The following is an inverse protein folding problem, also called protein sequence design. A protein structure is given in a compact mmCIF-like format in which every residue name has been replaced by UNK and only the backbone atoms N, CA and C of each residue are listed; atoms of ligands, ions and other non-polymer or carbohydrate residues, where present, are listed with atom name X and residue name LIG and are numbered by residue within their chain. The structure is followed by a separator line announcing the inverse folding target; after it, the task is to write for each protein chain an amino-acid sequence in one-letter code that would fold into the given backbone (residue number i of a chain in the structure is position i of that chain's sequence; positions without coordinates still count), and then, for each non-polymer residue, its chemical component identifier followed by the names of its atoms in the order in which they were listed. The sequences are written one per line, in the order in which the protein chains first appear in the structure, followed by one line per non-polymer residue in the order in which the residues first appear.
data_IF_066345147715
#
_entry.id   IF_066345147715
#
_cell.length_a   1.000
_cell.length_b   1.000
_cell.length_c   1.000
_cell.angle_alpha   90.00
_cell.angle_beta   90.00
_cell.angle_gamma   90.00
#
_symmetry.space_group_name_H-M   'P 1'
#
loop_
_entity.id
_entity.type
_entity.pdbx_description
1 polymer ?
#
# COMPACT_ATOMS: atom_id res chain seq x y z
N UNK A 1 -37.85 -4.15 -11.20
CA UNK A 1 -36.72 -3.87 -10.43
C UNK A 1 -36.23 -2.56 -11.11
N UNK A 2 -35.68 -1.73 -9.84
CA UNK A 2 -35.53 -0.63 -10.01
C UNK A 2 -34.09 -0.37 -10.86
N UNK A 3 -33.40 0.46 -11.65
CA UNK A 3 -32.16 0.34 -12.32
C UNK A 3 -31.02 0.81 -11.30
N UNK A 4 -30.22 0.05 -11.04
CA UNK A 4 -28.92 0.16 -10.05
C UNK A 4 -28.63 1.50 -10.25
N UNK A 5 -28.04 2.10 -9.08
CA UNK A 5 -27.41 3.88 -9.36
C UNK A 5 -25.60 3.03 -9.67
N UNK A 6 -25.70 3.87 -10.47
CA UNK A 6 -23.87 3.42 -11.06
C UNK A 6 -22.66 4.47 -10.44
N UNK A 7 -21.94 3.96 -10.08
CA UNK A 7 -20.81 3.86 -8.89
C UNK A 7 -19.69 4.40 -9.81
N UNK A 8 -19.40 5.74 -9.28
CA UNK A 8 -17.95 6.22 -10.01
C UNK A 8 -16.28 5.99 -9.28
N UNK A 9 -15.61 5.65 -9.55
CA UNK A 9 -14.32 5.45 -8.73
C UNK A 9 -13.21 5.89 -9.22
N UNK A 10 -12.29 6.55 -8.52
CA UNK A 10 -11.48 7.87 -8.90
C UNK A 10 -10.24 6.97 -8.05
N UNK A 11 -9.56 6.71 -9.10
CA UNK A 11 -8.04 6.10 -8.95
C UNK A 11 -7.90 4.29 -9.10
N UNK A 12 -7.17 3.86 -10.23
CA UNK A 12 -7.08 2.28 -10.20
C UNK A 12 -5.88 1.97 -9.52
N UNK A 13 -5.40 1.86 -8.55
CA UNK A 13 -4.58 1.27 -7.39
C UNK A 13 -5.53 -0.27 -6.78
N UNK A 14 -4.76 -0.54 -6.10
CA UNK A 14 -4.79 -2.35 -5.23
C UNK A 14 -6.45 -2.06 -4.64
N UNK A 15 -6.88 -0.51 -4.26
CA UNK A 15 -8.21 -0.46 -3.41
C UNK A 15 -9.58 0.17 -4.44
N UNK A 16 -8.88 0.40 -5.73
CA UNK A 16 -10.12 1.11 -6.58
C UNK A 16 -10.40 0.13 -7.19
N UNK A 17 -8.98 -0.68 -8.09
CA UNK A 17 -9.31 -1.98 -8.77
C UNK A 17 -10.46 -3.26 -8.08
N UNK A 18 -10.19 -3.55 -6.94
CA UNK A 18 -10.59 -4.66 -6.37
C UNK A 18 -12.10 -3.99 -5.57
N UNK A 19 -12.57 -2.74 -5.05
CA UNK A 19 -13.80 -2.48 -5.30
C UNK A 19 -14.44 -2.77 -6.24
N UNK A 20 -13.89 -2.01 -7.61
CA UNK A 20 -15.14 -2.41 -8.64
C UNK A 20 -15.19 -3.94 -8.87
N UNK A 21 -13.94 -4.39 -8.70
CA UNK A 21 -13.89 -6.12 -9.06
C UNK A 21 -15.17 -6.57 -8.56
N UNK A 22 -15.44 -6.14 -6.84
CA UNK A 22 -16.19 -6.71 -6.10
C UNK A 22 -17.98 -6.31 -5.97
N UNK A 23 -17.80 -5.00 -6.92
CA UNK A 23 -19.05 -4.66 -6.85
C UNK A 23 -19.62 -4.87 -8.62
N UNK A 24 -18.75 -4.72 -9.14
CA UNK A 24 -19.03 -5.44 -10.41
C UNK A 24 -19.51 -7.25 -10.31
N UNK A 25 -18.80 -8.27 -9.51
CA UNK A 25 -19.27 -9.68 -8.81
C UNK A 25 -20.82 -9.50 -8.75
N UNK A 26 -21.42 -8.26 -8.09
CA UNK A 26 -22.98 -8.02 -7.84
C UNK A 26 -23.56 -7.34 -8.70
N UNK A 27 -23.23 -7.23 -9.97
CA UNK A 27 -24.07 -6.70 -10.87
C UNK A 27 -23.91 -5.41 -11.12
N UNK A 28 -23.54 -4.74 -9.70
CA UNK A 28 -23.45 -2.76 -9.70
C UNK A 28 -22.59 -2.46 -10.84
N UNK A 29 -23.33 -1.68 -11.30
CA UNK A 29 -22.62 -0.15 -12.80
C UNK A 29 -21.50 0.20 -12.46
N UNK A 30 -20.17 0.02 -12.64
CA UNK A 30 -19.12 0.80 -12.26
C UNK A 30 -18.04 1.58 -13.16
N UNK A 31 -18.13 2.48 -13.24
CA UNK A 31 -17.20 3.60 -13.61
C UNK A 31 -15.75 3.49 -13.20
N UNK A 32 -14.57 3.29 -13.18
CA UNK A 32 -13.04 3.77 -12.88
C UNK A 32 -12.33 4.45 -13.74
N UNK A 33 -11.78 5.34 -13.09
CA UNK A 33 -10.72 6.34 -13.76
C UNK A 33 -9.89 6.72 -13.11
N UNK A 34 -8.85 6.65 -13.75
CA UNK A 34 -7.32 6.06 -13.79
C UNK A 34 -6.24 7.07 -14.07
N UNK A 35 -5.54 8.16 -13.79
CA UNK A 35 -4.77 8.69 -14.24
C UNK A 35 -4.03 8.49 -15.34
N UNK A 36 -3.12 7.33 -14.75
CA UNK A 36 -1.50 6.28 -15.68
C UNK A 36 -2.39 5.49 -16.64
N UNK A 37 -1.50 4.66 -16.45
CA UNK A 37 -1.46 3.37 -18.14
C UNK A 37 -1.21 2.16 -16.84
N UNK A 38 -1.69 1.16 -17.66
CA UNK A 38 -0.96 -0.01 -16.60
C UNK A 38 -0.08 -1.15 -17.96
N UNK A 39 1.05 -1.75 -17.74
CA UNK A 39 1.37 -1.75 -17.03
C UNK A 39 2.02 -0.94 -16.14
N UNK A 40 3.12 -0.52 -14.73
CA UNK A 40 3.39 0.47 -14.40
C UNK A 40 4.54 0.05 -12.90
N UNK A 41 4.92 0.14 -12.28
CA UNK A 41 5.80 0.39 -11.52
C UNK A 41 5.59 1.03 -10.62
N UNK A 42 5.43 0.59 -8.78
CA UNK A 42 5.04 1.46 -7.71
C UNK A 42 6.16 1.50 -6.58
N UNK A 43 6.03 2.61 -5.58
CA UNK A 43 6.72 2.09 -4.56
C UNK A 43 5.64 1.27 -3.72
N UNK A 44 6.44 0.09 -3.28
CA UNK A 44 5.40 -0.63 -2.51
C UNK A 44 6.85 -1.94 -1.96
N UNK A 45 6.40 -2.42 -1.12
CA UNK A 45 7.09 -4.26 -0.45
C UNK A 45 6.58 -4.77 -1.64
N UNK A 46 5.42 -5.10 -2.23
CA UNK A 46 5.29 -5.81 -3.12
C UNK A 46 4.83 -7.81 -2.61
N UNK A 47 4.43 -7.28 -1.07
CA UNK A 47 3.99 -8.55 -0.50
C UNK A 47 2.90 -8.47 0.08
N UNK A 48 1.98 -9.46 0.20
CA UNK A 48 0.53 -9.42 0.68
C UNK A 48 0.23 -10.41 1.97
N UNK A 49 -0.24 -10.08 3.04
CA UNK A 49 0.22 -11.06 4.18
C UNK A 49 -1.70 -11.00 4.65
N UNK A 50 -1.62 -11.90 5.59
CA UNK A 50 -3.02 -11.63 7.37
C UNK A 50 -4.14 -11.86 6.29
N UNK A 51 -5.20 -10.46 6.77
CA UNK A 51 -6.39 -10.46 6.09
C UNK A 51 -6.61 -9.89 4.70
N UNK A 52 -5.64 -9.54 3.96
CA UNK A 52 -5.22 -9.04 2.53
C UNK A 52 -5.57 -10.51 1.80
N UNK A 53 -5.17 -11.33 1.96
CA UNK A 53 -5.21 -12.63 1.63
C UNK A 53 -6.23 -13.39 1.54
N UNK A 54 -7.28 -12.91 2.72
CA UNK A 54 -8.32 -13.81 3.08
C UNK A 54 -9.36 -12.42 2.24
N UNK A 55 -9.17 -11.55 2.34
CA UNK A 55 -9.89 -10.90 1.07
C UNK A 55 -9.96 -11.21 -0.26
N UNK A 56 -8.84 -10.87 -0.81
CA UNK A 56 -8.39 -11.78 -2.10
C UNK A 56 -9.01 -12.85 -2.22
N UNK A 57 -9.23 -14.17 -0.82
CA UNK A 57 -9.89 -15.37 -1.36
C UNK A 57 -11.07 -15.22 -1.63
N UNK A 58 -11.94 -14.56 -0.48
CA UNK A 58 -13.26 -14.09 -0.35
C UNK A 58 -13.97 -13.50 -2.10
N UNK A 59 -13.02 -12.94 -2.90
CA UNK A 59 -13.19 -11.97 -3.96
C UNK A 59 -13.13 -13.27 -4.88
N UNK A 60 -12.54 -14.14 -4.72
CA UNK A 60 -12.28 -15.47 -5.80
C UNK A 60 -11.23 -15.22 -6.56
N UNK A 61 -10.03 -14.43 -5.79
CA UNK A 61 -9.18 -13.99 -6.59
C UNK A 61 -7.61 -14.37 -6.47
N UNK A 62 -7.81 -15.35 -5.39
CA UNK A 62 -6.64 -15.86 -4.81
C UNK A 62 -5.87 -16.94 -5.95
N UNK A 63 -6.52 -17.58 -6.34
CA UNK A 63 -6.10 -18.80 -7.45
C UNK A 63 -5.71 -17.84 -8.54
N UNK A 64 -6.25 -16.99 -9.61
CA UNK A 64 -6.13 -16.09 -10.19
C UNK A 64 -4.80 -15.41 -10.09
N UNK A 65 -4.45 -15.00 -8.34
CA UNK A 65 -3.09 -14.24 -8.59
C UNK A 65 -1.69 -15.22 -8.64
N UNK A 66 -2.10 -16.84 -8.05
CA UNK A 66 -1.17 -17.78 -8.42
C UNK A 66 -1.01 -17.95 -9.92
N UNK A 67 -2.09 -17.78 -10.67
CA UNK A 67 -1.93 -18.35 -12.45
C UNK A 67 -0.89 -16.55 -12.83
N UNK A 68 -1.07 -15.77 -12.05
CA UNK A 68 -0.37 -14.42 -12.46
C UNK A 68 1.21 -14.43 -11.94
N UNK A 69 2.04 -15.21 -11.61
CA UNK A 69 2.66 -15.90 -11.06
C UNK A 69 3.67 -15.37 -9.83
N UNK A 70 2.54 -15.25 -8.81
CA UNK A 70 2.48 -15.18 -7.55
C UNK A 70 3.32 -15.76 -6.80
N UNK A 71 4.21 -15.52 -5.88
CA UNK A 71 5.43 -16.55 -4.98
C UNK A 71 4.42 -16.35 -3.80
N UNK A 72 5.01 -17.79 -2.90
CA UNK A 72 4.63 -17.97 -1.97
C UNK A 72 6.05 -17.31 -1.13
N UNK A 73 5.82 -16.34 0.19
CA UNK A 73 7.06 -16.58 1.21
C UNK A 73 6.64 -16.72 2.61
N UNK A 74 7.36 -17.64 3.28
CA UNK A 74 6.71 -18.68 4.20
C UNK A 74 8.23 -18.21 5.90
N UNK A 75 9.77 -17.54 5.41
CA UNK A 75 10.14 -16.91 6.42
C UNK A 75 10.44 -15.66 5.65
N UNK A 76 10.78 -14.65 7.22
CA UNK A 76 11.26 -13.36 7.12
C UNK A 76 12.49 -13.32 8.09
N UNK A 77 13.45 -12.78 7.71
CA UNK A 77 15.18 -12.38 8.21
C UNK A 77 14.85 -10.16 8.52
N UNK A 78 15.75 -10.19 9.78
CA UNK A 78 16.09 -8.44 9.70
C UNK A 78 17.25 -8.57 10.28
N UNK A 79 17.70 -7.40 9.93
CA UNK A 79 19.15 -7.21 9.67
C UNK A 79 19.50 -5.34 10.12
N UNK A 80 20.45 -5.48 11.11
CA UNK A 80 20.81 -4.05 11.51
C UNK A 80 22.34 -3.93 11.28
N UNK A 81 22.71 -2.76 11.75
CA UNK A 81 24.30 -2.94 11.21
C UNK A 81 25.43 -4.25 11.86
N UNK A 82 24.76 -4.67 12.97
CA UNK A 82 25.39 -5.68 13.73
C UNK A 82 25.36 -6.93 14.39
N UNK A 83 23.52 -6.96 13.88
CA UNK A 83 22.75 -8.17 14.82
C UNK A 83 21.69 -8.53 13.67
N UNK A 84 21.47 -9.74 13.16
CA UNK A 84 20.19 -10.21 12.09
C UNK A 84 19.60 -11.41 13.41
N UNK A 85 18.42 -11.99 13.07
CA UNK A 85 18.04 -12.93 12.97
C UNK A 85 17.97 -13.66 12.61
N UNK A 86 18.59 -14.09 11.76
CA UNK A 86 18.43 -15.06 10.54
C UNK A 86 17.05 -15.56 10.11
N UNK A 87 16.81 -16.25 9.26
CA UNK A 87 15.44 -16.79 9.05
C UNK A 87 14.93 -17.48 9.93
N UNK A 88 12.95 -17.05 9.55
CA UNK A 88 12.84 -17.32 11.00
C UNK A 88 11.11 -17.32 10.23
N UNK A 89 10.20 -18.57 10.39
CA UNK A 89 8.90 -19.01 10.12
C UNK A 89 7.89 -17.20 10.07
N UNK A 90 7.43 -17.06 9.00
CA UNK A 90 6.64 -16.25 9.38
C UNK A 90 5.01 -16.54 10.22
N UNK A 91 4.35 -15.90 10.79
CA UNK A 91 3.04 -16.86 11.51
C UNK A 91 2.25 -17.37 10.86
N UNK A 92 1.83 -16.44 9.18
CA UNK A 92 1.24 -17.19 8.36
C UNK A 92 1.96 -16.89 6.70
N UNK A 93 1.85 -17.42 5.56
CA UNK A 93 2.56 -17.35 4.49
C UNK A 93 2.02 -16.28 3.90
N UNK A 94 2.88 -15.77 3.07
CA UNK A 94 2.68 -14.24 2.65
C UNK A 94 2.59 -14.79 1.12
N UNK A 95 2.16 -13.44 0.19
CA UNK A 95 2.22 -14.08 -1.33
C UNK A 95 3.06 -12.96 -1.77
N UNK A 96 4.00 -12.82 -2.61
CA UNK A 96 4.21 -11.53 -3.19
C UNK A 96 4.12 -11.86 -4.83
N UNK A 97 3.83 -10.47 -5.61
CA UNK A 97 3.94 -10.70 -6.79
C UNK A 97 3.98 -9.15 -7.05
N UNK A 98 4.54 -8.48 -8.15
CA UNK A 98 5.04 -7.49 -8.73
C UNK A 98 3.97 -6.15 -8.54
N UNK A 99 3.92 -4.96 -8.23
CA UNK A 99 2.85 -3.84 -8.65
C UNK A 99 2.80 -4.12 -10.04
N UNK A 100 3.28 -4.22 -10.77
CA UNK A 100 3.26 -4.02 -12.08
C UNK A 100 2.70 -5.19 -12.81
N UNK A 101 2.80 -6.72 -12.22
CA UNK A 101 1.97 -7.54 -13.00
C UNK A 101 0.40 -7.45 -12.40
N UNK A 102 0.30 -7.62 -10.95
CA UNK A 102 -0.81 -6.58 -10.08
C UNK A 102 -1.79 -6.07 -10.39
N UNK A 103 -1.24 -5.04 -10.94
CA UNK A 103 -2.48 -3.91 -10.84
C UNK A 103 -3.08 -3.92 -12.73
N UNK A 104 -1.80 -4.38 -13.42
CA UNK A 104 -2.42 -4.42 -14.79
C UNK A 104 -3.14 -6.10 -14.83
N UNK A 105 -3.12 -7.11 -13.93
CA UNK A 105 -4.01 -8.21 -14.14
C UNK A 105 -5.46 -7.41 -13.34
N UNK A 106 -5.42 -7.21 -12.33
CA UNK A 106 -6.98 -6.36 -11.66
C UNK A 106 -7.54 -5.30 -12.55
N UNK A 107 -6.81 -4.82 -13.42
CA UNK A 107 -7.29 -4.11 -14.49
C UNK A 107 -8.01 -4.87 -15.61
N UNK A 108 -7.59 -5.86 -15.89
CA UNK A 108 -7.93 -6.73 -17.05
C UNK A 108 -9.37 -7.67 -16.54
N UNK A 109 -9.13 -8.14 -15.09
CA UNK A 109 -10.28 -8.49 -14.40
C UNK A 109 -11.32 -7.74 -14.05
N UNK A 110 -10.94 -6.85 -13.84
CA UNK A 110 -12.27 -5.67 -13.78
C UNK A 110 -12.83 -5.54 -15.13
N UNK A 111 -12.47 -5.62 -16.39
CA UNK A 111 -12.87 -5.12 -17.57
C UNK A 111 -13.56 -6.70 -17.74
N UNK A 112 -13.45 -7.84 -17.71
CA UNK A 112 -13.69 -8.77 -17.64
C UNK A 112 -14.86 -8.84 -17.19
N UNK A 113 -15.79 -8.72 -16.19
CA UNK A 113 -16.68 -8.21 -15.55
C UNK A 113 -17.30 -7.25 -15.84
N UNK A 114 -16.96 -6.89 -17.11
CA UNK A 114 -18.22 -5.51 -17.46
C UNK A 114 -18.04 -4.28 -16.83
N UNK A 115 -16.68 -4.04 -16.16
CA UNK A 115 -16.66 -2.58 -15.62
C UNK A 115 -15.63 -2.00 -16.60
N UNK A 116 -16.38 -0.62 -16.68
CA UNK A 116 -16.23 0.69 -17.17
C UNK A 116 -14.58 1.13 -17.08
N UNK A 117 -13.61 1.00 -17.85
CA UNK A 117 -12.35 1.37 -17.13
C UNK A 117 -11.46 2.39 -18.18
N UNK A 118 -11.62 3.69 -17.52
CA UNK A 118 -11.06 4.65 -18.47
C UNK A 118 -9.27 5.22 -17.78
N UNK A 119 -8.42 4.99 -18.40
CA UNK A 119 -7.33 4.57 -18.63
C UNK A 119 -6.21 5.60 -19.19
N UNK A 120 -5.40 6.68 -18.16
CA UNK A 120 -4.63 7.78 -18.86
C UNK A 120 -5.91 8.87 -19.07
N UNK A 121 -6.64 8.62 -18.02
CA UNK A 121 -7.46 9.86 -17.60
C UNK A 121 -7.65 10.42 -16.57
N UNK A 122 -7.88 11.89 -16.05
CA UNK A 122 -7.71 12.70 -14.83
C UNK A 122 -9.80 12.35 -14.94
N UNK A 123 -9.88 11.73 -13.95
CA UNK A 123 -11.45 12.18 -13.37
C UNK A 123 -12.09 13.63 -13.76
N UNK A 124 -12.70 14.38 -14.17
CA UNK A 124 -12.60 15.69 -14.44
C UNK A 124 -13.34 16.08 -12.36
N UNK A 125 -12.48 16.96 -11.62
CA UNK A 125 -13.01 17.51 -10.99
C UNK A 125 -14.20 18.76 -11.32
N UNK A 126 -15.54 18.24 -10.72
CA UNK A 126 -16.76 19.11 -11.26
C UNK A 126 -16.16 20.43 -9.95
N UNK A 127 -15.19 21.44 -10.87
CA UNK A 127 -15.06 22.47 -10.78
C UNK A 127 -16.08 23.56 -10.36
N UNK A 128 -15.82 23.79 -8.77
CA UNK A 128 -16.41 24.97 -8.19
C UNK A 128 -14.22 25.54 -8.48
N UNK A 129 -14.88 26.71 -9.19
CA UNK A 129 -13.47 27.61 -9.37
C UNK A 129 -13.66 28.27 -7.61
N UNK A 130 -12.72 28.29 -6.89
CA UNK A 130 -12.67 29.43 -5.89
C UNK A 130 -12.12 30.35 -6.12
N UNK A 131 -12.87 31.56 -6.84
CA UNK A 131 -12.77 32.88 -6.92
C UNK A 131 -13.50 33.35 -5.38
N UNK A 132 -12.49 33.68 -4.77
CA UNK A 132 -12.30 34.16 -3.43
C UNK A 132 -14.05 34.58 -3.04
N UNK A 133 -14.80 33.76 -2.28
CA UNK A 133 -15.74 34.55 -1.17
C UNK A 133 -15.37 34.60 -0.01
N UNK A 134 -15.33 36.09 0.49
CA UNK A 134 -14.98 36.37 1.83
C UNK A 134 -15.86 36.05 2.68
N UNK A 135 -16.78 35.14 2.49
CA UNK A 135 -18.13 34.85 4.01
C UNK A 135 -18.13 33.48 3.60
N UNK A 136 -18.25 32.56 4.53
CA UNK A 136 -19.14 31.38 5.00
C UNK A 136 -19.29 30.26 3.70
N UNK A 137 -17.63 29.10 3.49
CA UNK A 137 -17.60 28.83 2.47
C UNK A 137 -19.11 27.12 3.20
N UNK A 138 -20.40 27.37 2.18
CA UNK A 138 -20.95 26.09 2.12
C UNK A 138 -20.23 24.77 1.46
N UNK A 139 -20.35 23.66 2.35
CA UNK A 139 -19.62 22.21 2.32
C UNK A 139 -19.94 21.75 0.78
N UNK A 140 -19.28 22.15 -0.27
CA UNK A 140 -19.32 21.70 -1.42
C UNK A 140 -20.23 20.42 -1.69
N UNK A 141 -21.43 20.29 -2.29
CA UNK A 141 -22.50 19.13 -2.37
C UNK A 141 -21.06 18.30 -3.09
N UNK A 142 -20.45 16.88 -2.49
CA UNK A 142 -19.79 15.59 -3.39
C UNK A 142 -21.06 15.11 -3.96
N UNK A 143 -20.57 14.73 -5.06
CA UNK A 143 -21.34 14.05 -6.23
C UNK A 143 -21.73 12.63 -5.52
N UNK A 144 -23.02 12.21 -5.72
CA UNK A 144 -23.32 11.05 -4.65
C UNK A 144 -22.82 9.48 -5.61
N UNK A 145 -22.80 8.60 -4.78
CA UNK A 145 -22.05 7.20 -5.87
C UNK A 145 -20.45 7.78 -6.12
N UNK A 146 -19.18 8.55 -5.63
CA UNK A 146 -18.09 8.66 -5.94
C UNK A 146 -17.13 8.26 -4.93
N UNK A 147 -16.53 7.44 -5.01
CA UNK A 147 -15.05 6.78 -4.22
C UNK A 147 -14.03 7.26 -4.65
N UNK A 148 -13.74 7.88 -3.86
CA UNK A 148 -12.08 8.11 -3.81
C UNK A 148 -10.95 7.20 -3.75
N UNK A 149 -10.35 6.27 -4.15
CA UNK A 149 -9.32 5.33 -4.22
C UNK A 149 -7.77 5.89 -5.03
N UNK A 150 -7.86 6.97 -4.60
CA UNK A 150 -6.66 8.04 -5.67
C UNK A 150 -5.45 7.60 -4.87
N UNK A 151 -5.25 7.20 -3.89
CA UNK A 151 -3.96 6.47 -2.99
C UNK A 151 -3.69 7.75 -2.17
N UNK A 152 -2.49 7.75 -1.89
CA UNK A 152 -2.09 9.07 -0.91
C UNK A 152 -1.91 10.52 -1.81
N UNK A 153 -2.84 11.26 -0.66
CA UNK A 153 -2.35 12.75 -0.87
C UNK A 153 -1.13 13.36 -0.32
N UNK A 154 -0.80 13.82 -1.28
CA UNK A 154 -0.06 14.95 -1.26
C UNK A 154 -0.09 16.00 0.47
N UNK A 155 0.44 15.66 1.44
CA UNK A 155 0.34 16.24 2.53
C UNK A 155 0.49 17.60 2.44
N UNK A 156 0.30 18.75 2.78
CA UNK A 156 1.57 19.83 2.98
C UNK A 156 2.36 19.59 3.89
N UNK A 157 3.71 20.66 3.59
CA UNK A 157 4.78 20.02 4.21
C UNK A 157 4.88 20.53 5.64
N UNK A 158 4.48 19.52 6.45
CA UNK A 158 4.87 19.20 7.69
C UNK A 158 6.29 19.35 8.16
N UNK A 159 6.25 20.10 9.14
CA UNK A 159 7.71 20.63 9.75
C UNK A 159 8.30 19.77 9.74
N UNK A 160 9.57 19.22 9.98
CA UNK A 160 9.93 17.92 10.32
C UNK A 160 10.59 17.19 8.95
N UNK A 161 11.22 15.89 10.05
CA UNK A 161 11.56 14.82 8.91
C UNK A 161 10.64 14.56 7.42
N UNK A 162 11.11 14.52 6.41
CA UNK A 162 10.54 14.57 5.24
C UNK A 162 11.25 13.21 4.62
N UNK A 163 10.45 12.39 4.56
CA UNK A 163 10.43 10.50 4.32
C UNK A 163 9.99 10.46 2.62
N UNK A 164 10.99 9.67 2.20
CA UNK A 164 10.37 9.70 0.65
C UNK A 164 10.93 7.97 0.44
N UNK A 165 10.39 7.13 -0.21
CA UNK A 165 10.33 6.05 -1.21
C UNK A 165 10.98 5.61 -2.03
N UNK A 166 11.66 4.72 -2.68
CA UNK A 166 12.61 3.88 -3.45
C UNK A 166 12.50 2.86 -3.75
N UNK A 167 11.99 2.55 -5.19
CA UNK A 167 12.13 1.16 -5.03
C UNK A 167 12.74 0.71 -6.83
N UNK A 168 12.87 -0.20 -6.71
CA UNK A 168 13.22 -1.29 -8.22
C UNK A 168 13.47 -2.51 -8.07
N UNK A 169 13.34 -3.23 -9.20
CA UNK A 169 13.45 -4.91 -9.09
C UNK A 169 15.31 -4.80 -9.49
N UNK A 170 15.52 -5.92 -9.13
CA UNK A 170 16.93 -6.87 -9.32
C UNK A 170 16.76 -8.31 -9.60
N UNK A 171 17.73 -8.96 -10.24
CA UNK A 171 18.51 -10.03 -10.57
C UNK A 171 19.76 -10.04 -9.85
N UNK A 172 19.90 -11.39 -9.55
CA UNK A 172 21.51 -11.89 -8.73
C UNK A 172 21.49 -11.65 -7.49
N UNK A 173 20.19 -11.51 -6.68
CA UNK A 173 20.43 -11.51 -5.37
C UNK A 173 19.65 -12.03 -4.36
N UNK A 174 21.05 -12.62 -3.81
CA UNK A 174 21.29 -14.37 -2.88
C UNK A 174 20.44 -13.90 -1.40
N UNK A 175 19.16 -13.91 -1.02
CA UNK A 175 18.22 -13.90 -0.22
C UNK A 175 18.69 -15.16 0.42
N UNK A 176 18.76 -15.00 2.36
CA UNK A 176 18.44 -16.26 2.82
C UNK A 176 17.18 -16.25 3.53
N UNK A 177 16.38 -15.60 3.47
CA UNK A 177 14.80 -15.48 3.91
C UNK A 177 14.16 -14.85 2.58
N UNK A 178 12.82 -15.42 2.72
CA UNK A 178 11.90 -14.82 1.43
C UNK A 178 11.63 -13.45 1.91
N UNK A 179 11.52 -13.02 2.60
CA UNK A 179 11.50 -11.31 3.07
C UNK A 179 12.72 -11.20 4.02
N UNK A 180 13.56 -10.03 3.52
CA UNK A 180 14.18 -9.16 4.29
C UNK A 180 14.12 -7.92 4.53
N UNK A 181 14.31 -7.60 5.77
CA UNK A 181 14.18 -6.24 6.04
C UNK A 181 15.72 -5.67 6.75
N UNK A 182 16.15 -4.78 6.02
CA UNK A 182 17.64 -4.29 6.81
C UNK A 182 17.43 -2.54 7.09
N UNK A 183 17.78 -2.66 8.25
CA UNK A 183 17.10 -1.35 8.90
C UNK A 183 18.73 -0.42 9.12
N UNK A 184 18.56 1.26 8.90
CA UNK A 184 20.07 1.93 8.82
C UNK A 184 19.16 3.10 9.72
N UNK A 185 20.38 4.15 10.45
CA UNK A 185 20.02 5.17 10.60
C UNK A 185 19.18 6.16 10.02
N UNK A 186 19.11 5.84 8.55
CA UNK A 186 18.33 6.78 8.05
C UNK A 186 17.23 6.16 7.20
N UNK A 187 16.44 4.96 7.96
CA UNK A 187 15.51 4.41 6.89
C UNK A 187 15.74 2.49 7.04
N UNK A 188 15.26 2.13 6.07
CA UNK A 188 14.70 0.36 5.45
C UNK A 188 14.80 0.37 4.62
N UNK A 189 15.75 -1.20 4.08
CA UNK A 189 15.41 -1.46 2.79
C UNK A 189 14.89 -2.75 3.44
N UNK A 190 13.64 -3.06 2.56
CA UNK A 190 13.20 -4.12 2.38
C UNK A 190 13.03 -5.06 0.66
N UNK A 191 13.35 -6.55 0.77
CA UNK A 191 13.90 -7.30 0.18
C UNK A 191 12.43 -8.39 -0.10
N UNK A 192 12.01 -8.76 -1.09
CA UNK A 192 11.17 -9.63 -1.27
C UNK A 192 11.27 -10.49 -3.09
N UNK A 193 11.21 -12.10 -3.27
CA UNK A 193 11.08 -12.15 -4.67
C UNK A 193 10.19 -11.84 -4.98
N UNK A 194 10.02 -11.86 -5.97
CA UNK A 194 8.71 -11.60 -7.26
C UNK A 194 8.55 -12.77 -7.94
N UNK A 195 7.18 -12.26 -9.26
CA UNK A 195 7.34 -13.23 -10.27
C UNK A 195 8.30 -12.51 -11.30
N UNK A 196 8.80 -13.66 -12.15
CA UNK A 196 10.16 -13.61 -13.17
C UNK A 196 11.29 -13.71 -12.49
N UNK A 197 11.36 -14.06 -11.72
CA UNK A 197 12.69 -14.29 -10.91
C UNK A 197 12.96 -13.35 -10.51
N UNK A 198 12.95 -12.14 -10.43
CA UNK A 198 13.12 -10.98 -9.80
C UNK A 198 13.24 -10.78 -8.20
N UNK A 199 13.92 -9.73 -7.22
CA UNK A 199 13.94 -9.83 -6.11
C UNK A 199 13.31 -7.90 -6.39
N UNK A 200 12.56 -7.77 -5.26
CA UNK A 200 12.16 -6.17 -5.19
C UNK A 200 12.58 -5.89 -4.13
N UNK A 201 13.59 -4.48 -4.87
CA UNK A 201 14.12 -3.83 -3.38
C UNK A 201 13.81 -2.74 -2.99
N UNK A 202 13.04 -2.34 -1.96
CA UNK A 202 12.04 -1.53 -1.49
C UNK A 202 12.67 -0.57 -0.32
N UNK A 203 12.85 0.43 -0.28
CA UNK A 203 13.18 1.50 0.60
C UNK A 203 12.37 2.60 1.03
N UNK A 204 12.33 2.61 2.60
CA UNK A 204 12.01 4.07 3.01
C UNK A 204 12.81 5.16 4.00
N UNK A 205 13.47 6.14 3.07
CA UNK A 205 14.78 6.79 3.92
C UNK A 205 14.11 7.88 4.07
N UNK A 206 14.97 8.86 5.29
CA UNK A 206 14.84 10.15 5.89
C UNK A 206 15.79 10.88 4.91
N UNK A 207 14.71 12.07 4.54
CA UNK A 207 15.97 13.11 4.06
C UNK A 207 16.42 14.19 4.76
N UNK A 208 17.24 14.27 5.10
CA UNK A 208 18.37 15.48 5.47
C UNK A 208 18.22 17.11 4.94
N UNK A 209 18.05 17.67 5.86
CA UNK A 209 18.21 18.78 5.20
C UNK A 209 18.81 19.77 3.84
N UNK A 210 18.50 20.22 3.13
CA UNK A 210 19.42 20.64 1.59
C UNK A 210 19.41 19.69 1.12
N UNK A 211 18.98 18.21 1.52
CA UNK A 211 19.96 16.85 0.46
C UNK A 211 19.06 16.71 -0.69
N UNK A 212 19.51 16.86 -1.74
CA UNK A 212 18.80 16.38 -2.93
C UNK A 212 19.25 14.82 -3.13
N UNK A 213 18.17 14.27 -3.78
CA UNK A 213 18.39 12.22 -4.02
C UNK A 213 17.92 13.02 -5.53
N UNK A 214 19.41 13.02 -6.06
CA UNK A 214 19.40 12.87 -8.14
C UNK A 214 19.42 11.33 -8.29
N UNK A 215 19.21 11.27 -9.58
CA UNK A 215 18.76 9.96 -10.06
C UNK A 215 19.98 8.85 -9.72
N UNK A 216 21.38 9.80 -9.53
CA UNK A 216 22.87 8.87 -9.60
C UNK A 216 22.47 8.62 -8.09
N UNK A 217 21.82 9.14 -7.33
CA UNK A 217 22.18 8.14 -5.48
C UNK A 217 21.05 7.28 -5.49
N UNK A 218 20.52 6.96 -6.28
CA UNK A 218 19.00 5.86 -5.94
C UNK A 218 19.51 4.59 -5.80
N UNK A 219 20.54 4.48 -6.80
CA UNK A 219 21.47 2.87 -6.46
C UNK A 219 21.44 2.72 -5.32
N UNK A 220 22.93 3.50 -5.13
CA UNK A 220 23.31 3.57 -3.74
C UNK A 220 22.67 3.70 -2.40
N UNK A 221 21.90 4.69 -2.25
CA UNK A 221 20.55 4.33 -1.41
C UNK A 221 20.13 2.96 -1.25
N UNK A 222 19.44 2.53 -2.39
CA UNK A 222 19.29 1.12 -2.46
C UNK A 222 20.30 0.18 -1.46
N UNK A 223 21.12 0.15 -2.19
CA UNK A 223 22.61 -0.72 -2.24
C UNK A 223 22.64 -0.56 -0.75
N UNK A 224 22.22 0.25 -0.10
CA UNK A 224 22.86 0.68 1.22
C UNK A 224 24.75 1.13 2.06
N UNK A 225 24.94 1.86 3.18
CA UNK A 225 26.38 1.56 3.16
C UNK A 225 27.23 0.80 3.05
N UNK A 226 28.29 0.82 2.53
CA UNK A 226 29.32 -0.10 1.92
C UNK A 226 29.67 -0.35 3.28
N UNK A 227 29.74 -2.15 3.20
CA UNK A 227 30.05 -2.86 4.45
C UNK A 227 28.82 -3.37 5.20
N UNK A 228 28.01 -2.88 4.90
CA UNK A 228 26.96 -3.25 5.61
C UNK A 228 26.44 -4.74 5.17
N UNK A 229 25.19 -5.68 5.97
CA UNK A 229 24.48 -6.79 5.29
C UNK A 229 23.83 -6.31 3.76
N UNK A 230 22.91 -5.74 4.05
CA UNK A 230 22.36 -5.30 2.92
C UNK A 230 23.79 -4.68 1.95
N UNK A 231 24.62 -3.56 2.01
CA UNK A 231 25.23 -3.72 0.82
C UNK A 231 25.98 -5.12 0.52
N UNK A 232 26.42 -5.93 0.90
CA UNK A 232 26.91 -7.28 0.65
C UNK A 232 25.81 -8.23 -0.31
N UNK A 233 24.42 -8.49 0.06
CA UNK A 233 23.31 -8.86 -0.47
C UNK A 233 22.97 -8.18 -1.42
N UNK A 234 23.33 -7.03 -1.76
CA UNK A 234 23.32 -5.93 -3.36
C UNK A 234 24.41 -6.13 -4.09
N UNK A 235 25.61 -6.58 -3.56
CA UNK A 235 26.71 -6.83 -4.40
C UNK A 235 26.69 -6.89 -5.97
N UNK A 236 25.81 -8.43 -6.64
CA UNK A 236 26.47 -8.90 -7.55
C UNK A 236 24.89 -8.73 -8.04
N UNK A 237 24.05 -7.38 -7.32
CA UNK A 237 22.67 -7.42 -8.42
C UNK A 237 22.33 -6.81 -9.19
N UNK A 238 22.03 -7.11 -10.45
CA UNK A 238 21.90 -6.23 -11.39
C UNK A 238 20.02 -5.57 -11.40
N UNK A 239 20.66 -4.28 -11.65
CA UNK A 239 18.97 -3.56 -11.15
C UNK A 239 18.46 -3.42 -13.03
N UNK A 240 17.27 -3.28 -12.54
CA UNK A 240 16.13 -3.73 -13.83
C UNK A 240 15.96 -1.92 -13.69
N UNK A 241 16.66 -0.72 -15.09
CA UNK A 241 16.76 0.24 -14.97
C UNK A 241 15.08 0.84 -15.73
N UNK A 242 14.52 0.10 -15.98
CA UNK A 242 12.58 0.56 -15.77
C UNK A 242 12.02 0.37 -14.48
N UNK A 243 12.23 -0.33 -14.03
CA UNK A 243 11.45 -0.64 -12.33
C UNK A 243 11.50 0.36 -11.50
N UNK A 244 12.46 1.36 -11.86
CA UNK A 244 12.92 2.66 -11.01
C UNK A 244 11.50 3.61 -10.70
N UNK A 245 11.27 3.55 -9.52
CA UNK A 245 10.32 4.34 -9.04
C UNK A 245 10.65 5.11 -7.87
N UNK A 246 10.17 6.54 -7.65
CA UNK A 246 10.40 7.13 -6.14
C UNK A 246 8.78 7.90 -6.20
N UNK A 247 8.98 7.93 -5.00
CA UNK A 247 7.56 9.24 -3.88
C UNK A 247 7.98 9.68 -2.95
N UNK A 248 8.27 11.09 -2.95
CA UNK A 248 8.35 11.91 -1.98
C UNK A 248 7.09 12.30 -0.99
N UNK A 249 7.22 13.45 0.08
CA UNK A 249 6.27 13.91 0.71
C UNK A 249 5.38 12.67 1.70
N UNK A 250 5.97 11.86 1.75
CA UNK A 250 5.68 10.63 2.63
C UNK A 250 4.90 11.11 4.07
N UNK A 251 3.85 11.32 4.23
CA UNK A 251 3.52 11.25 5.81
C UNK A 251 3.08 10.27 6.75
N UNK A 252 3.35 10.27 7.39
CA UNK A 252 3.70 8.71 8.24
C UNK A 252 2.40 8.83 9.60
N UNK A 253 1.45 10.11 9.63
CA UNK A 253 0.89 10.13 10.74
C UNK A 253 -0.47 9.93 10.17
N UNK A 254 -1.17 8.85 10.74
CA UNK A 254 -2.60 8.44 10.74
C UNK A 254 -3.83 8.91 10.59
N UNK A 255 -4.74 9.12 9.74
CA UNK A 255 -6.22 9.90 9.47
C UNK A 255 -6.71 9.06 10.14
N UNK A 256 -8.25 9.25 10.40
CA UNK A 256 -9.39 8.92 10.39
C UNK A 256 -10.44 8.85 9.21
N UNK A 257 -11.15 8.03 8.76
CA UNK A 257 -11.81 7.70 7.84
C UNK A 257 -12.94 9.09 7.78
N UNK A 258 -13.20 8.86 9.16
CA UNK A 258 -14.74 10.03 9.54
C UNK A 258 -14.31 10.91 9.25
N UNK A 259 -12.65 11.99 9.31
CA UNK A 259 -12.26 13.02 8.91
C UNK A 259 -12.29 12.95 7.40
N UNK A 260 -12.17 12.34 6.72
CA UNK A 260 -12.14 13.51 5.28
C UNK A 260 -13.79 13.33 4.83
N UNK A 261 -13.76 14.49 4.06
CA UNK A 261 -15.11 14.86 3.40
C UNK A 261 -15.69 14.00 2.43
N UNK A 262 -14.93 13.60 1.03
CA UNK A 262 -15.28 11.90 0.72
C UNK A 262 -15.21 11.05 0.94
N UNK A 263 -15.98 9.91 0.46
CA UNK A 263 -15.73 8.68 0.66
C UNK A 263 -14.65 7.93 -0.34
N UNK A 264 -13.78 7.79 0.68
CA UNK A 264 -12.22 7.63 0.74
C UNK A 264 -11.98 5.75 1.05
N UNK A 265 -11.20 5.27 0.37
CA UNK A 265 -10.72 4.05 0.30
C UNK A 265 -9.44 3.83 0.62
N UNK A 266 -8.61 2.98 0.67
CA UNK A 266 -6.67 2.72 0.82
C UNK A 266 -6.41 3.86 1.27
N UNK A 267 -5.05 4.21 0.79
CA UNK A 267 -4.64 5.45 1.18
C UNK A 267 -5.00 6.23 0.90
N UNK A 268 -6.09 6.31 0.48
CA UNK A 268 -6.82 7.75 0.43
C UNK A 268 -7.36 8.50 1.91
N UNK A 269 -7.70 7.19 2.40
CA UNK A 269 -7.79 7.41 4.19
C UNK A 269 -6.50 7.61 5.30
N UNK A 270 -5.57 6.63 4.91
CA UNK A 270 -4.89 6.86 5.60
C UNK A 270 -3.45 6.07 5.09
N UNK A 271 -2.37 6.38 4.84
CA UNK A 271 -1.02 5.34 4.73
C UNK A 271 -0.70 4.60 6.22
N UNK A 272 -0.93 3.36 6.12
CA UNK A 272 -0.03 2.66 6.93
C UNK A 272 1.40 2.83 7.09
N UNK A 273 2.14 2.73 8.15
CA UNK A 273 3.51 2.83 8.40
C UNK A 273 4.06 1.89 7.79
N UNK A 274 5.12 2.30 6.48
CA UNK A 274 5.13 0.77 5.53
C UNK A 274 6.39 -0.03 6.21
N UNK A 275 6.88 0.01 7.28
CA UNK A 275 7.60 -0.69 8.40
C UNK A 275 6.50 -2.47 8.31
N UNK A 276 5.72 -2.02 8.54
CA UNK A 276 4.31 -3.12 8.79
C UNK A 276 4.41 -4.21 7.55
N UNK A 277 4.77 -3.91 6.25
CA UNK A 277 4.45 -4.47 5.08
C UNK A 277 2.90 -4.64 4.80
N UNK A 278 1.53 -3.51 5.54
CA UNK A 278 0.65 -4.07 5.36
C UNK A 278 -0.33 -2.88 4.36
N UNK A 279 0.48 -1.95 4.13
CA UNK A 279 -0.27 -0.87 3.30
C UNK A 279 -1.91 -1.41 1.97
N UNK A 280 -0.58 -2.90 1.57
CA UNK A 280 -1.57 -3.60 0.21
C UNK A 280 -2.81 -4.26 0.47
N UNK A 281 -2.27 -5.04 2.05
CA UNK A 281 -3.58 -5.39 2.56
C UNK A 281 -4.76 -4.66 3.34
N UNK A 282 -4.66 -3.32 3.80
CA UNK A 282 -5.33 -2.40 3.97
C UNK A 282 -6.05 -1.97 2.77
N UNK A 283 -5.71 -1.82 1.72
CA UNK A 283 -5.89 -1.19 0.25
C UNK A 283 -7.35 -2.28 -0.20
N UNK A 284 -7.00 -3.96 0.02
CA UNK A 284 -7.76 -5.02 0.10
C UNK A 284 -9.47 -4.61 1.03
N UNK A 285 -9.05 -4.71 2.36
CA UNK A 285 -9.57 -4.58 3.11
C UNK A 285 -10.52 -3.50 3.07
N UNK A 286 -10.33 -2.38 2.83
CA UNK A 286 -11.01 -1.28 2.66
C UNK A 286 -11.66 -1.29 1.38
N UNK A 287 -11.79 -1.75 0.75
CA UNK A 287 -12.31 -2.50 -1.04
C UNK A 287 -13.53 -2.96 -0.28
N UNK A 288 -13.19 -4.24 0.16
CA UNK A 288 -14.13 -5.12 0.46
C UNK A 288 -15.02 -4.50 1.89
N UNK A 289 -15.04 -3.87 2.62
CA UNK A 289 -15.85 -3.23 3.41
C UNK A 289 -16.72 -2.00 3.22
N UNK A 290 -16.02 -1.77 1.90
CA UNK A 290 -16.72 -0.52 0.54
C UNK A 290 -18.22 -1.50 -0.16
N UNK A 291 -17.93 -2.49 -0.29
CA UNK A 291 -18.93 -3.41 -1.09
C UNK A 291 -19.95 -3.47 -1.11
N UNK A 292 -21.01 -3.93 0.72
CA UNK A 292 -22.06 -4.10 1.09
C UNK A 292 -22.55 -2.74 0.92
N UNK A 293 -21.99 -1.48 1.76
CA UNK A 293 -22.73 -0.67 2.02
C UNK A 293 -23.02 0.52 0.19
N UNK A 294 -21.83 0.16 -0.40
CA UNK A 294 -22.40 0.79 -2.19
C UNK A 294 -23.39 -0.02 -2.71
N UNK A 295 -23.27 -1.27 -2.54
CA UNK A 295 -24.29 -1.98 -3.06
C UNK A 295 -26.03 -1.67 -2.47
N UNK A 296 -25.70 -1.56 -1.97
CA UNK A 296 -27.10 -1.42 -0.94
C UNK A 296 -27.74 0.29 -1.02
N UNK A 297 -26.66 1.35 -1.51
CA UNK A 297 -26.91 2.67 -2.10
C UNK A 297 -27.19 2.23 -3.69
N UNK A 298 -26.64 1.35 -4.19
CA UNK A 298 -26.92 1.40 -5.40
C UNK A 298 -28.02 0.93 -5.96
N UNK A 299 -28.90 -0.16 -5.09
CA UNK A 299 -30.07 -0.20 -5.35
C UNK A 299 -31.14 0.64 -4.73
N UNK A 300 -31.01 1.41 -3.99
CA UNK A 300 -31.45 2.36 -3.24
C UNK A 300 -32.33 2.03 -1.90
N UNK A 301 -31.49 1.10 -1.75
CA UNK A 301 -31.78 0.70 -0.10
C UNK A 301 -31.56 1.75 1.58
N UNK A 302 -30.75 2.16 0.72
CA UNK A 302 -30.23 3.27 1.92
C UNK A 302 -29.60 4.63 1.02
N UNK A 303 -29.11 6.23 1.83
CA UNK A 303 -29.19 6.83 1.38
C UNK A 303 -27.59 7.21 1.09
N UNK A 304 -26.84 7.98 0.08
CA UNK A 304 -25.70 8.49 0.46
C UNK A 304 -24.79 9.02 1.69
N UNK A 305 -25.75 9.79 2.30
CA UNK A 305 -25.69 10.22 3.56
C UNK A 305 -25.40 9.39 4.91
N UNK A 306 -25.83 8.22 4.75
CA UNK A 306 -25.90 6.82 5.34
C UNK A 306 -24.97 6.01 5.15
N UNK A 307 -24.43 5.85 3.66
CA UNK A 307 -23.60 5.31 3.03
C UNK A 307 -22.41 5.36 3.81
N UNK A 308 -21.80 6.41 3.06
CA UNK A 308 -20.59 7.43 3.48
C UNK A 308 -19.83 7.14 4.50
N UNK A 309 -20.60 7.72 5.78
CA UNK A 309 -20.34 7.63 7.08
C UNK A 309 -20.36 5.99 7.67
N UNK A 310 -21.09 4.72 6.82
CA UNK A 310 -21.21 3.48 7.17
C UNK A 310 -19.58 2.98 7.00
N UNK A 311 -19.50 3.17 5.83
CA UNK A 311 -18.08 2.93 5.05
C UNK A 311 -16.85 3.73 5.87
N UNK A 312 -16.77 4.40 6.65
CA UNK A 312 -16.10 4.85 6.95
C UNK A 312 -15.68 5.05 8.48
N UNK A 313 -16.73 4.41 9.47
CA UNK A 313 -16.72 3.86 10.49
C UNK A 313 -16.08 2.54 10.64
N UNK A 314 -16.56 1.68 9.75
CA UNK A 314 -15.92 0.29 9.13
C UNK A 314 -14.53 0.25 9.08
N UNK A 315 -14.13 1.19 7.91
CA UNK A 315 -12.78 1.43 8.10
C UNK A 315 -12.22 1.94 9.48
N UNK A 316 -12.39 2.74 9.92
CA UNK A 316 -11.40 3.36 11.50
C UNK A 316 -11.74 2.01 12.02
N UNK A 317 -12.60 1.15 12.22
CA UNK A 317 -12.71 0.05 13.44
C UNK A 317 -12.00 -0.94 13.10
N UNK A 318 -11.74 -1.21 11.67
CA UNK A 318 -10.99 -2.28 11.34
C UNK A 318 -9.44 -1.89 11.78
N UNK A 319 -9.24 -0.58 11.16
CA UNK A 319 -7.62 0.18 10.97
C UNK A 319 -7.21 0.41 12.28
N UNK A 320 -7.41 0.95 13.20
CA UNK A 320 -7.45 1.45 14.59
C UNK A 320 -6.25 1.13 15.11
N UNK A 321 -6.07 -0.63 15.57
CA UNK A 321 -5.31 -0.65 16.24
C UNK A 321 -4.17 -1.03 15.52
N UNK A 322 -4.47 -1.55 14.34
CA UNK A 322 -3.38 -1.43 13.49
C UNK A 322 -2.40 -0.61 13.23
N UNK A 323 -3.10 0.58 13.09
CA UNK A 323 -2.35 2.00 13.01
C UNK A 323 -2.18 2.31 14.19
N UNK A 324 -2.18 2.24 15.14
CA UNK A 324 -1.82 2.84 16.64
C UNK A 324 -0.36 1.31 16.79
N UNK A 325 -0.46 0.20 16.46
CA UNK A 325 0.60 -0.55 16.48
C UNK A 325 1.62 -0.44 15.58
N UNK A 326 1.24 -0.28 14.12
CA UNK A 326 2.42 0.64 13.21
C UNK A 326 3.36 1.71 13.58
N UNK A 327 2.37 2.78 14.53
CA UNK A 327 2.90 3.79 14.85
C UNK A 327 4.27 3.45 15.68
N UNK A 328 3.88 2.65 16.23
CA UNK A 328 4.84 2.90 17.96
C UNK A 328 5.70 1.52 16.94
N UNK A 329 5.87 0.86 16.27
CA UNK A 329 6.81 -0.33 15.87
C UNK A 329 7.67 0.62 14.51
N UNK A 330 6.86 1.72 14.02
CA UNK A 330 7.80 2.32 13.02
C UNK A 330 8.91 3.28 13.80
N UNK A 331 7.86 3.94 14.91
CA UNK A 331 9.46 5.00 15.61
C UNK A 331 10.37 4.01 16.27
N UNK A 332 10.11 2.75 16.69
CA UNK A 332 11.21 1.70 17.22
C UNK A 332 12.58 1.50 16.53
N UNK A 333 11.66 1.27 15.23
CA UNK A 333 12.53 0.96 13.62
C UNK A 333 13.36 1.83 13.51
N UNK A 334 13.31 3.19 13.37
CA UNK A 334 13.22 4.18 12.73
C UNK A 334 14.47 5.19 14.25
N UNK A 335 14.68 4.19 15.37
CA UNK A 335 15.41 4.95 16.18
C UNK A 335 16.57 4.28 16.08
N UNK A 336 18.08 4.45 15.84
CA UNK A 336 19.38 4.04 15.82
C UNK A 336 19.66 3.30 16.47
N UNK A 337 19.30 4.30 18.14
CA UNK A 337 20.02 3.74 19.38
C UNK A 337 18.98 2.03 19.81
N UNK A 338 17.91 1.74 18.80
CA UNK A 338 17.46 0.82 19.47
C UNK A 338 17.40 -0.65 18.17
N UNK A 339 17.93 0.01 17.16
CA UNK A 339 17.45 -0.68 15.82
C UNK A 339 18.17 -2.49 16.43
N UNK A 340 19.47 -2.44 17.12
CA UNK A 340 20.44 -3.11 17.36
C UNK A 340 19.91 -4.57 18.41
N UNK A 341 19.29 -3.65 19.62
CA UNK A 341 18.61 -4.41 20.65
C UNK A 341 17.32 -4.73 19.74
N UNK A 342 16.62 -4.47 19.19
CA UNK A 342 15.01 -4.90 18.69
C UNK A 342 15.52 -6.06 17.95
N UNK A 343 16.71 -5.99 16.48
CA UNK A 343 16.82 -7.28 15.93
C UNK A 343 16.83 -8.30 17.07
N UNK A 344 17.98 -8.03 18.41
CA UNK A 344 18.49 -9.18 18.77
C UNK A 344 17.35 -9.85 19.90
N UNK A 345 16.36 -8.78 20.06
CA UNK A 345 15.02 -9.06 21.17
C UNK A 345 14.18 -10.10 20.35
N UNK A 346 13.85 -9.96 18.92
CA UNK A 346 13.22 -10.18 17.67
C UNK A 346 14.21 -11.75 17.45
N UNK A 347 15.45 -11.94 17.30
CA UNK A 347 16.23 -13.29 17.23
C UNK A 347 16.01 -14.49 18.34
N UNK A 348 15.42 -13.70 19.46
CA UNK A 348 15.90 -14.91 20.36
C UNK A 348 14.48 -14.92 21.41
N UNK A 349 13.36 -14.46 20.80
CA UNK A 349 11.98 -14.43 21.74
C UNK A 349 10.77 -14.64 20.22
N UNK A 350 10.32 -15.93 20.37
CA UNK A 350 9.22 -16.54 19.24
C UNK A 350 8.19 -15.52 20.14
N UNK A 351 7.87 -15.12 21.16
CA UNK A 351 6.39 -14.21 21.69
C UNK A 351 6.59 -13.32 20.82
N UNK A 352 7.86 -12.58 21.03
CA UNK A 352 8.06 -10.70 20.30
C UNK A 352 8.17 -11.10 18.91
N UNK A 353 7.86 -12.06 18.35
CA UNK A 353 8.07 -12.22 17.13
C UNK A 353 7.10 -12.26 16.36
N UNK A 354 5.84 -13.16 17.05
CA UNK A 354 4.43 -13.57 16.79
C UNK A 354 4.15 -12.60 16.94
N UNK A 355 3.95 -11.45 18.33
CA UNK A 355 3.45 -10.53 18.72
C UNK A 355 3.69 -8.95 17.27
N UNK A 356 4.61 -9.18 17.06
CA UNK A 356 4.93 -8.11 15.88
C UNK A 356 4.07 -8.54 14.53
N UNK A 357 4.18 -9.55 14.21
CA UNK A 357 3.70 -9.36 13.49
C UNK A 357 1.71 -9.60 13.43
N UNK A 358 1.60 -10.44 14.12
CA UNK A 358 0.24 -10.26 15.03
C UNK A 358 -0.95 -9.24 14.64
N UNK A 359 0.30 -8.06 15.53
CA UNK A 359 -0.60 -6.99 16.27
C UNK A 359 -0.50 -5.86 14.74
N UNK A 360 0.50 -5.91 13.72
CA UNK A 360 0.35 -5.20 12.88
C UNK A 360 -0.49 -5.84 11.41
N UNK A 361 -1.46 -7.09 11.79
CA UNK A 361 -2.37 -7.32 10.90
C UNK A 361 -3.49 -7.69 10.86
#
# INVERSE_FOLDING_TARGET
MAAMKPITIVGGGLAGLTLGIGLRQRGVPVTLWEAGRYPRHRVCGEFICGRGQETLARLGLRDWLERAGAVGAATAAFFSATQSTGPRPLPARAICLSRFTLDAALAEKFRELGGELRVGQRWPAVGVHASACPDGLKPELQPEGVVRATGRRLQPEESGARWFGLKAHARNVPLTADLEMHVSPRGYVGLCRVNGGMVNVCGLFRRGDGESVGPQNRRELLRGPTGSPLHQRLASAEFDENSFCAVAGLSLRPYRAVARVDCCIGDAITMIPPVTGNGMSMAFESAELAIDPLGAWSRGEISWAETQPQIARRCDTAFARRLTWAKWLQRFVLAPSLQNMLVRIAARSDWFWRMAFEKTR
#
